data_IF_679432641834
#
_entry.id   IF_679432641834
#
_cell.length_a   1.000
_cell.length_b   1.000
_cell.length_c   1.000
_cell.angle_alpha   90.00
_cell.angle_beta   90.00
_cell.angle_gamma   90.00
#
_symmetry.space_group_name_H-M   'P 1'
#
loop_
_entity.id
_entity.type
_entity.pdbx_description
1 polymer ?
#
# COMPACT_ATOMS: atom_id res chain seq x y z
N UNK A 1 -22.93 9.15 -5.56
CA UNK A 1 -22.07 7.59 -6.06
C UNK A 1 -20.56 7.67 -6.50
N UNK A 2 -20.42 6.82 -6.03
CA UNK A 2 -18.76 6.97 -5.92
C UNK A 2 -18.67 5.60 -7.06
N UNK A 3 -17.65 6.08 -8.32
CA UNK A 3 -17.65 5.08 -9.45
C UNK A 3 -15.94 4.47 -9.17
N UNK A 4 -15.19 5.36 -8.60
CA UNK A 4 -13.63 4.41 -8.36
C UNK A 4 -13.31 4.59 -6.94
N UNK A 5 -12.55 4.02 -6.60
CA UNK A 5 -12.24 3.65 -5.27
C UNK A 5 -10.98 3.40 -4.73
N UNK A 6 -10.00 4.56 -4.41
CA UNK A 6 -8.63 3.99 -4.21
C UNK A 6 -8.48 3.53 -2.83
N UNK A 7 -7.81 2.16 -3.06
CA UNK A 7 -7.28 1.32 -1.71
C UNK A 7 -5.74 1.45 -1.52
N UNK A 8 -5.42 2.01 -0.49
CA UNK A 8 -4.07 1.74 -0.27
C UNK A 8 -3.62 1.18 0.84
N UNK A 9 -2.62 -0.17 0.71
CA UNK A 9 -2.35 -1.21 1.11
C UNK A 9 -0.98 -0.78 1.51
N UNK A 10 -0.67 -0.75 3.29
CA UNK A 10 0.60 -1.02 3.66
C UNK A 10 1.30 -2.26 4.60
N UNK A 11 0.35 -3.38 3.50
CA UNK A 11 0.67 -4.76 4.27
C UNK A 11 0.31 -5.17 6.02
N UNK A 12 -0.32 -3.72 6.17
CA UNK A 12 -0.23 -4.35 8.27
C UNK A 12 -1.61 -4.76 8.27
N UNK A 13 -1.63 -4.88 9.48
CA UNK A 13 -2.93 -5.23 9.25
C UNK A 13 -4.26 -4.50 9.84
N UNK A 14 -4.36 -3.19 9.93
CA UNK A 14 -5.01 -2.12 9.57
C UNK A 14 -5.34 -2.27 7.92
N UNK A 15 -4.70 -2.33 7.59
CA UNK A 15 -4.95 -1.88 6.02
C UNK A 15 -5.45 -3.54 5.98
N UNK A 16 -5.36 -4.71 6.58
CA UNK A 16 -6.42 -5.68 5.83
C UNK A 16 -7.76 -5.24 6.54
N UNK A 17 -8.03 -5.00 7.95
CA UNK A 17 -9.37 -4.30 8.02
C UNK A 17 -9.89 -3.44 7.08
N UNK A 18 -9.07 -2.30 6.70
CA UNK A 18 -9.52 -1.45 6.26
C UNK A 18 -10.01 -1.75 4.22
N UNK A 19 -9.75 -2.65 4.29
CA UNK A 19 -9.66 -3.65 2.71
C UNK A 19 -11.41 -4.06 2.64
N UNK A 20 -11.75 -4.74 4.00
CA UNK A 20 -12.60 -5.45 3.77
C UNK A 20 -13.95 -4.11 3.98
N UNK A 21 -13.49 -2.87 4.64
CA UNK A 21 -14.34 -1.74 4.12
C UNK A 21 -14.46 -1.09 2.85
N UNK A 22 -13.37 -1.13 2.07
CA UNK A 22 -13.34 -0.36 0.85
C UNK A 22 -14.15 -1.40 0.21
N UNK A 23 -14.44 -2.65 0.01
CA UNK A 23 -14.67 -3.65 -0.53
C UNK A 23 -16.35 -3.89 -0.39
N UNK A 24 -17.00 -3.47 0.40
CA UNK A 24 -18.16 -3.44 0.82
C UNK A 24 -18.57 -2.04 0.33
N UNK A 25 -17.65 -0.88 0.07
CA UNK A 25 -18.35 0.36 -0.06
C UNK A 25 -18.49 0.05 -1.63
N UNK A 26 -17.08 -0.70 -2.25
CA UNK A 26 -17.32 -0.71 -4.12
C UNK A 26 -18.68 -1.34 -4.53
N UNK A 27 -18.97 -2.69 -3.49
CA UNK A 27 -20.02 -3.32 -3.98
C UNK A 27 -21.12 -2.77 -3.91
N UNK A 28 -20.97 -2.17 -2.83
CA UNK A 28 -22.62 -1.06 -2.65
C UNK A 28 -23.14 -0.25 -3.41
N UNK A 29 -22.02 0.66 -4.10
CA UNK A 29 -21.55 1.42 -5.21
C UNK A 29 -21.81 0.92 -6.41
N UNK A 30 -21.37 -0.28 -6.87
CA UNK A 30 -20.77 -0.80 -8.32
C UNK A 30 -20.10 0.06 -8.93
N UNK A 31 -18.82 0.18 -7.92
CA UNK A 31 -17.37 0.73 -8.05
C UNK A 31 -16.56 0.21 -8.39
N UNK A 32 -15.30 0.37 -9.09
CA UNK A 32 -14.15 0.43 -9.25
C UNK A 32 -13.75 0.18 -8.02
N UNK A 33 -12.63 -0.74 -7.70
CA UNK A 33 -11.77 -0.95 -6.43
C UNK A 33 -10.53 -0.95 -7.07
N UNK A 34 -9.86 0.31 -6.87
CA UNK A 34 -8.32 0.03 -7.64
C UNK A 34 -7.53 -0.23 -6.15
N UNK A 35 -6.53 -1.27 -6.17
CA UNK A 35 -5.31 -1.78 -5.19
C UNK A 35 -4.31 -0.97 -5.26
N UNK A 36 -3.61 -0.13 -4.63
CA UNK A 36 -2.24 0.35 -4.88
C UNK A 36 -1.50 0.13 -3.18
N UNK A 37 -0.41 -0.46 -3.24
CA UNK A 37 0.70 -0.09 -2.53
C UNK A 37 2.11 0.59 -3.16
N UNK A 38 2.63 1.12 -2.24
CA UNK A 38 3.65 1.87 -2.15
C UNK A 38 5.11 1.06 -1.91
N UNK A 39 6.03 0.70 -2.95
CA UNK A 39 7.19 0.16 -2.31
C UNK A 39 8.44 1.44 -1.76
N UNK A 40 8.80 1.30 -0.35
CA UNK A 40 9.98 2.03 -0.21
C UNK A 40 11.17 1.83 -1.33
N UNK A 41 11.61 2.98 -1.41
CA UNK A 41 12.83 3.20 -2.21
C UNK A 41 13.84 3.02 -1.41
N UNK A 42 14.64 1.50 -2.42
CA UNK A 42 15.63 1.24 -2.31
C UNK A 42 16.71 2.54 -2.81
N UNK A 43 17.38 2.85 -1.51
CA UNK A 43 18.29 3.60 -1.52
C UNK A 43 19.29 2.47 -1.89
N UNK A 44 20.41 3.00 -2.90
CA UNK A 44 21.27 1.68 -3.10
C UNK A 44 22.26 2.26 -2.48
N UNK A 45 22.54 1.88 -1.43
CA UNK A 45 24.18 2.53 -0.27
C UNK A 45 25.18 2.23 -1.33
N UNK A 46 25.69 3.09 -2.02
CA UNK A 46 26.93 2.58 -2.65
C UNK A 46 27.70 2.51 -1.25
N UNK A 47 28.39 1.48 -0.82
CA UNK A 47 29.47 0.58 -0.28
C UNK A 47 29.11 1.10 1.54
N UNK A 48 28.65 0.47 2.18
CA UNK A 48 28.31 0.00 3.68
C UNK A 48 29.83 -1.22 4.01
N UNK A 49 30.96 -0.99 3.18
CA UNK A 49 31.96 -1.76 3.31
C UNK A 49 33.08 -0.96 3.72
N UNK A 50 33.03 -0.09 3.22
CA UNK A 50 34.60 1.06 3.30
C UNK A 50 34.31 1.47 4.66
N UNK A 51 33.53 1.31 5.94
CA UNK A 51 33.43 2.32 7.02
C UNK A 51 33.79 0.80 8.66
N UNK A 52 34.00 0.02 8.06
CA UNK A 52 34.21 -1.60 9.34
C UNK A 52 35.43 -1.60 9.16
N UNK A 53 36.55 -0.86 8.98
CA UNK A 53 37.72 -1.03 9.47
C UNK A 53 38.64 0.05 10.55
N UNK A 54 38.29 0.17 11.85
CA UNK A 54 39.25 0.51 12.60
C UNK A 54 38.86 -0.67 13.73
#
# INVERSE_FOLDING_TARGET
MFQNILFCMDFSEDSHWAFTYALDLAKTYKANLLIFHVTPQRIATPDLGMFTRA
#
